data_IF_251944753477
#
_entry.id   IF_251944753477
#
_cell.length_a   1.000
_cell.length_b   1.000
_cell.length_c   1.000
_cell.angle_alpha   90.00
_cell.angle_beta   90.00
_cell.angle_gamma   90.00
#
_symmetry.space_group_name_H-M   'P 1'
#
loop_
_entity.id
_entity.type
_entity.pdbx_description
1 polymer ?
#
# COMPACT_ATOMS: atom_id res chain seq x y z
N UNK A 1 12.52 24.14 -12.78
CA UNK A 1 13.84 23.06 -12.51
C UNK A 1 14.10 22.46 -11.36
N UNK A 2 14.28 22.71 -10.35
CA UNK A 2 13.83 22.45 -9.18
C UNK A 2 13.24 21.79 -8.88
N UNK A 3 11.59 22.08 -9.22
CA UNK A 3 10.72 21.18 -8.71
C UNK A 3 10.85 20.02 -9.43
N UNK A 4 10.55 19.78 -10.34
CA UNK A 4 11.20 18.28 -11.61
C UNK A 4 12.35 17.76 -10.38
N UNK A 5 13.48 18.20 -10.29
CA UNK A 5 14.60 17.69 -9.21
C UNK A 5 13.32 16.63 -8.03
N UNK A 6 13.01 17.26 -7.51
CA UNK A 6 11.96 16.57 -6.16
C UNK A 6 10.96 15.22 -6.83
N UNK A 7 10.19 15.81 -7.68
CA UNK A 7 9.46 14.96 -8.10
C UNK A 7 10.69 13.55 -8.60
N UNK A 8 11.54 13.96 -9.05
CA UNK A 8 12.17 12.76 -9.92
C UNK A 8 12.93 12.04 -8.92
N UNK A 9 13.27 12.37 -7.69
CA UNK A 9 13.81 12.25 -6.30
C UNK A 9 12.84 11.48 -5.72
N UNK A 10 11.38 11.59 -5.46
CA UNK A 10 10.46 11.03 -5.08
C UNK A 10 9.72 9.58 -5.82
N UNK A 11 9.64 9.75 -7.33
CA UNK A 11 9.95 8.87 -8.24
C UNK A 11 10.45 7.55 -7.85
N UNK A 12 11.66 7.75 -7.24
CA UNK A 12 12.65 6.79 -6.60
C UNK A 12 12.49 6.24 -5.22
N UNK A 13 11.25 6.87 -4.49
CA UNK A 13 11.50 6.47 -2.84
C UNK A 13 10.56 4.87 -3.04
N UNK A 14 11.12 4.23 -2.06
CA UNK A 14 10.15 2.27 -2.07
C UNK A 14 9.39 2.67 -1.16
N UNK A 15 8.03 1.82 -2.00
CA UNK A 15 6.51 2.02 -1.84
C UNK A 15 6.33 1.58 -0.32
N UNK A 16 7.50 0.56 0.26
CA UNK A 16 7.13 -0.23 1.34
C UNK A 16 8.28 -0.83 1.98
N UNK A 17 8.18 -0.95 3.33
CA UNK A 17 9.23 -1.65 4.13
C UNK A 17 9.03 -3.33 5.00
N UNK A 18 9.90 -3.90 4.93
CA UNK A 18 9.60 -5.22 5.84
C UNK A 18 10.30 -5.28 6.66
N UNK A 19 9.97 -5.11 7.67
CA UNK A 19 11.21 -5.49 9.08
C UNK A 19 11.04 -6.71 9.87
N UNK A 20 12.14 -7.22 10.08
CA UNK A 20 12.45 -8.78 11.02
C UNK A 20 11.73 -10.07 10.02
N UNK A 21 11.03 -9.35 8.93
CA UNK A 21 10.44 -10.80 8.16
C UNK A 21 8.87 -11.10 8.71
N UNK A 22 8.43 -9.74 9.10
CA UNK A 22 7.58 -10.32 10.55
C UNK A 22 5.85 -8.70 10.13
N UNK A 23 6.74 -7.42 9.50
CA UNK A 23 6.52 -6.15 9.88
C UNK A 23 6.23 -6.06 8.39
N UNK A 24 5.31 -5.86 7.79
CA UNK A 24 4.92 -5.09 6.91
C UNK A 24 4.27 -3.41 6.68
N UNK A 25 5.18 -2.68 6.53
CA UNK A 25 4.89 -1.38 6.69
C UNK A 25 4.30 -0.23 5.23
N UNK A 26 4.19 0.19 5.01
CA UNK A 26 3.43 1.46 3.88
C UNK A 26 2.68 2.86 4.25
N UNK A 27 2.55 3.82 3.25
CA UNK A 27 2.51 4.91 4.02
C UNK A 27 0.29 4.79 3.80
N UNK A 28 -0.10 4.33 2.89
CA UNK A 28 -1.53 3.96 2.54
C UNK A 28 -2.18 2.94 3.45
N UNK A 29 -2.07 1.90 2.62
CA UNK A 29 -2.96 0.37 2.95
C UNK A 29 -2.58 -0.62 2.34
N UNK A 30 -3.18 -1.30 1.90
CA UNK A 30 -3.16 -2.70 1.25
C UNK A 30 -4.11 -2.89 -0.18
N UNK A 31 -3.51 -3.49 -1.00
CA UNK A 31 -4.46 -4.03 -2.68
C UNK A 31 -4.72 -4.90 -2.81
N UNK A 32 -6.00 -5.26 -3.42
CA UNK A 32 -7.01 -6.38 -3.99
C UNK A 32 -5.78 -7.17 -5.10
N UNK A 33 -4.74 -6.59 -5.38
CA UNK A 33 -3.57 -6.84 -6.03
C UNK A 33 -2.26 -7.74 -5.90
N UNK A 34 -2.29 -7.59 -4.20
CA UNK A 34 -0.93 -8.22 -3.22
C UNK A 34 -1.56 -9.35 -2.91
N UNK A 35 -0.68 -10.40 -3.93
CA UNK A 35 -0.87 -11.97 -3.66
C UNK A 35 0.68 -12.29 -2.59
N UNK A 36 1.70 -11.84 -2.92
CA UNK A 36 2.99 -12.44 -2.64
C UNK A 36 3.80 -11.24 -2.16
N UNK A 37 5.04 -10.97 -1.43
CA UNK A 37 5.64 -10.24 -0.96
C UNK A 37 6.91 -10.21 -1.86
N UNK A 38 7.18 -10.61 -2.99
CA UNK A 38 7.53 -10.60 -4.72
C UNK A 38 7.32 -10.18 -5.10
N UNK A 39 5.52 -9.35 -5.77
CA UNK A 39 5.44 -8.45 -5.97
C UNK A 39 5.87 -6.90 -5.72
N UNK A 40 6.64 -7.16 -4.54
CA UNK A 40 6.39 -5.68 -3.76
C UNK A 40 8.29 -5.64 -4.26
N UNK A 41 9.17 -6.50 -4.58
CA UNK A 41 9.96 -6.32 -4.75
C UNK A 41 10.22 -5.82 -6.26
N UNK A 42 9.49 -6.36 -6.89
CA UNK A 42 9.68 -6.37 -8.41
C UNK A 42 8.64 -4.70 -8.89
N UNK A 43 8.38 -3.78 -7.65
CA UNK A 43 7.45 -2.53 -8.58
C UNK A 43 8.48 -1.79 -9.06
N UNK A 44 8.41 -1.37 -10.06
CA UNK A 44 9.24 -0.31 -10.97
C UNK A 44 9.47 0.74 -10.67
N UNK A 45 10.76 1.00 -10.27
CA UNK A 45 11.47 2.10 -10.48
C UNK A 45 12.28 3.00 -11.16
N UNK A 46 12.30 4.18 -11.61
CA UNK A 46 11.89 5.05 -11.35
C UNK A 46 9.87 5.06 -11.21
N UNK A 47 9.10 5.73 -10.53
CA UNK A 47 7.28 5.84 -11.08
C UNK A 47 6.55 6.89 -10.57
N UNK A 48 5.60 7.20 -11.38
CA UNK A 48 4.70 7.91 -10.91
C UNK A 48 3.48 6.97 -11.06
N UNK A 49 2.99 6.40 -9.76
CA UNK A 49 2.23 5.14 -9.72
C UNK A 49 0.69 5.57 -10.56
N UNK A 50 0.46 4.79 -11.75
CA UNK A 50 -0.74 5.26 -12.68
C UNK A 50 -2.29 4.73 -11.29
N UNK A 51 -3.38 5.22 -11.93
CA UNK A 51 -4.34 4.76 -10.85
C UNK A 51 -5.13 4.51 -12.90
N UNK A 52 -5.89 3.19 -11.99
CA UNK A 52 -5.58 2.36 -11.21
C UNK A 52 -4.27 1.49 -10.72
N UNK A 53 -3.33 1.27 -9.77
CA UNK A 53 -2.08 0.40 -9.64
C UNK A 53 -2.15 -0.12 -8.25
N UNK A 54 -2.04 -1.10 -8.02
CA UNK A 54 -1.04 -1.69 -6.74
C UNK A 54 -0.12 -0.68 -6.01
N UNK A 55 1.12 0.35 -7.01
CA UNK A 55 1.78 1.66 -6.32
C UNK A 55 0.38 2.70 -5.74
N UNK A 56 -0.05 2.77 -6.33
CA UNK A 56 -1.28 4.23 -5.81
C UNK A 56 -2.50 3.48 -4.66
N UNK A 57 -2.74 2.10 -4.64
CA UNK A 57 -3.04 1.65 -3.03
C UNK A 57 -2.31 1.66 -1.61
N UNK A 58 -1.00 0.97 -2.43
CA UNK A 58 -0.08 1.14 -1.41
C UNK A 58 0.34 2.51 -0.77
N UNK A 59 -0.01 3.63 -1.22
CA UNK A 59 -0.46 5.25 -0.90
C UNK A 59 -1.59 5.73 -0.26
N UNK A 60 -2.78 4.85 -1.11
CA UNK A 60 -3.68 5.49 -0.47
C UNK A 60 -5.19 5.01 -0.34
N UNK A 61 -4.59 3.51 0.10
CA UNK A 61 -5.73 2.69 0.53
C UNK A 61 -5.93 2.68 2.06
N UNK A 62 -7.10 2.81 2.72
CA UNK A 62 -7.51 3.12 4.44
C UNK A 62 -8.10 1.75 5.19
N UNK A 63 -7.57 1.32 5.96
CA UNK A 63 -8.49 0.74 6.96
C UNK A 63 -9.65 1.20 7.10
N UNK A 64 -11.04 0.68 7.68
CA UNK A 64 -11.99 0.40 8.24
C UNK A 64 -12.66 -0.35 8.72
N UNK A 65 -13.26 -0.32 9.77
CA UNK A 65 -14.16 -1.16 10.71
C UNK A 65 -15.57 -1.64 10.62
N UNK A 66 -15.92 -0.76 9.88
CA UNK A 66 -17.83 -0.94 9.40
C UNK A 66 -17.32 -1.76 8.31
N UNK A 67 -16.38 -1.78 7.57
CA UNK A 67 -16.70 -2.64 5.96
C UNK A 67 -15.80 -3.97 6.30
N UNK A 68 -16.78 -4.50 5.54
CA UNK A 68 -16.20 -6.08 5.13
C UNK A 68 -15.71 -6.27 3.85
N UNK A 69 -14.56 -7.07 3.41
CA UNK A 69 -14.11 -7.02 2.16
C UNK A 69 -13.53 -5.64 1.94
N UNK A 70 -13.39 -5.18 0.40
CA UNK A 70 -13.01 -4.10 -0.15
C UNK A 70 -14.30 -3.51 -0.51
N UNK A 71 -13.82 -1.47 -0.71
CA UNK A 71 -14.72 -1.03 -1.32
C UNK A 71 -14.49 0.20 -1.92
N UNK A 72 -14.93 0.96 -2.37
CA UNK A 72 -14.31 1.85 -2.99
C UNK A 72 -14.09 3.33 -2.23
N UNK A 73 -13.14 3.75 -1.87
CA UNK A 73 -12.18 5.10 -0.94
C UNK A 73 -13.32 6.31 -1.07
N UNK A 74 -13.91 7.09 -0.19
CA UNK A 74 -14.14 8.08 -0.53
C UNK A 74 -13.54 9.10 -0.51
N UNK A 75 -11.76 8.75 -0.53
CA UNK A 75 -11.33 10.09 -1.34
C UNK A 75 -11.45 10.27 -2.40
N UNK A 76 -11.77 9.19 -3.14
CA UNK A 76 -11.52 8.93 -4.87
C UNK A 76 -10.77 8.69 -5.38
N UNK A 77 -9.85 7.63 -4.67
CA UNK A 77 -8.74 6.89 -4.88
C UNK A 77 -8.66 5.60 -4.26
N UNK A 78 -8.40 4.86 -5.37
CA UNK A 78 -7.79 3.42 -4.46
C UNK A 78 -9.22 2.96 -3.31
N UNK A 79 -9.32 1.92 -2.70
CA UNK A 79 -10.28 1.31 -1.71
C UNK A 79 -9.93 1.58 -0.24
N UNK A 80 -10.82 1.19 0.51
CA UNK A 80 -10.97 1.03 2.03
C UNK A 80 -11.37 -0.46 1.78
N UNK A 81 -10.55 -1.29 3.30
CA UNK A 81 -10.34 -2.31 3.37
C UNK A 81 -10.91 -2.85 5.10
N UNK A 82 -11.82 -3.90 5.33
CA UNK A 82 -12.03 -4.34 6.21
C UNK A 82 -11.10 -5.16 6.93
N UNK A 83 -11.27 -5.44 8.07
CA UNK A 83 -10.47 -6.32 9.34
C UNK A 83 -10.59 -7.75 8.55
N UNK A 84 -11.27 -8.03 8.07
CA UNK A 84 -11.16 -9.15 7.21
C UNK A 84 -9.97 -9.94 6.79
N UNK A 85 -9.53 -8.40 5.59
CA UNK A 85 -8.55 -8.65 4.74
C UNK A 85 -7.34 -7.99 5.37
N UNK A 86 -7.06 -7.45 6.71
CA UNK A 86 -6.03 -7.24 7.25
C UNK A 86 -5.57 -8.79 7.59
N UNK A 87 -6.71 -9.54 8.24
CA UNK A 87 -6.20 -11.20 8.45
C UNK A 87 -5.75 -11.58 7.38
N UNK A 88 -6.43 -12.09 6.59
CA UNK A 88 -6.38 -12.47 5.58
C UNK A 88 -4.79 -12.45 5.21
N UNK A 89 -5.08 -11.20 5.22
CA UNK A 89 -3.47 -10.83 4.13
C UNK A 89 -2.07 -11.16 5.10
N UNK A 90 -2.49 -10.94 6.64
CA UNK A 90 -1.51 -11.31 7.46
C UNK A 90 -0.95 -12.69 7.47
N UNK A 91 -2.18 -13.87 7.12
CA UNK A 91 -1.92 -15.10 7.58
C UNK A 91 -1.60 -15.13 6.18
N UNK A 92 -1.69 -14.88 5.00
CA UNK A 92 -0.85 -15.15 3.17
C UNK A 92 -0.09 -14.64 3.27
N UNK A 93 0.72 -13.66 3.80
CA UNK A 93 1.56 -12.96 3.24
C UNK A 93 2.99 -13.96 4.73
N UNK A 94 2.45 -14.51 5.62
CA UNK A 94 3.10 -14.92 6.93
C UNK A 94 3.47 -13.75 8.07
N UNK A 95 3.04 -12.97 8.11
CA UNK A 95 3.46 -11.50 8.80
C UNK A 95 2.37 -11.17 10.05
N UNK A 96 3.18 -10.46 11.09
CA UNK A 96 1.77 -10.28 12.21
C UNK A 96 1.66 -8.98 12.56
N UNK A 97 1.93 -8.04 11.40
CA UNK A 97 1.54 -6.60 11.54
C UNK A 97 1.81 -6.27 10.10
N UNK A 98 1.15 -4.78 10.24
CA UNK A 98 0.83 -4.09 8.55
C UNK A 98 0.77 -3.13 9.68
N UNK A 99 1.66 -1.83 9.37
CA UNK A 99 2.15 -0.37 10.12
C UNK A 99 2.00 0.56 9.14
N UNK A 100 1.23 1.27 9.29
CA UNK A 100 0.65 2.96 8.35
C UNK A 100 0.60 3.60 8.97
N UNK A 101 0.91 4.57 7.88
CA UNK A 101 0.15 6.55 8.25
C UNK A 101 -0.93 6.06 7.62
N UNK A 102 -1.31 8.19 6.69
CA UNK A 102 -1.95 8.58 6.36
C UNK A 102 -3.51 9.07 6.52
N UNK A 103 -3.91 8.42 7.65
CA UNK A 103 -5.07 9.36 8.75
C UNK A 103 -4.19 9.75 9.68
N UNK A 104 -5.11 11.02 10.42
CA UNK A 104 -5.27 11.54 11.42
C UNK A 104 -6.44 11.35 12.43
#
# INVERSE_FOLDING_TARGET
>A
MFLKAYEDTFNWMPLCGFIAGRILCMHGGLSPQLANIEQLRHLPRPQDPPNPSMGIDLLWADPDQWVKGWQANTRGVSYVFGQDVVFETCQKLNIDLIARAHQV
#
